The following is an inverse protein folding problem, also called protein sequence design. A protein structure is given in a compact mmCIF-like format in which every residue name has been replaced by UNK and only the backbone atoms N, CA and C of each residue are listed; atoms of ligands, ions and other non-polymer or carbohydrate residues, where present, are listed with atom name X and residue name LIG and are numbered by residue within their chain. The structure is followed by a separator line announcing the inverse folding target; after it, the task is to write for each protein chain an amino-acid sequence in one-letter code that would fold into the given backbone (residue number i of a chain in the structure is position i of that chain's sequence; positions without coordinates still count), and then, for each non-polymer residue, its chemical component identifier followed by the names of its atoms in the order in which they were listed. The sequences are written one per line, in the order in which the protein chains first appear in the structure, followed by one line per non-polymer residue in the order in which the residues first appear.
data_IF_925697272705
#
_entry.id   IF_925697272705
#
_cell.length_a   1.000
_cell.length_b   1.000
_cell.length_c   1.000
_cell.angle_alpha   90.00
_cell.angle_beta   90.00
_cell.angle_gamma   90.00
#
_symmetry.space_group_name_H-M   'P 1'
#
loop_
_entity.id
_entity.type
_entity.pdbx_description
1 polymer ?
#
# COMPACT_ATOMS: atom_id res chain seq x y z
N UNK A 1 -35.71 -5.61 4.10
CA UNK A 1 -35.29 -5.74 5.29
C UNK A 1 -34.32 -7.22 5.02
N UNK A 2 -32.96 -6.85 4.60
CA UNK A 2 -31.90 -8.01 4.26
C UNK A 2 -30.75 -7.50 5.33
N UNK A 3 -30.99 -8.37 6.43
CA UNK A 3 -29.32 -8.62 7.03
C UNK A 3 -28.83 -7.27 8.09
N UNK A 4 -29.84 -7.03 9.28
CA UNK A 4 -28.90 -6.52 10.51
C UNK A 4 -27.70 -6.83 11.17
N UNK A 5 -27.57 -8.34 10.82
CA UNK A 5 -26.13 -8.39 11.09
C UNK A 5 -25.14 -9.29 10.37
N UNK A 6 -24.25 -8.77 9.68
CA UNK A 6 -22.98 -9.40 9.20
C UNK A 6 -22.20 -8.57 10.19
N UNK A 7 -22.28 -9.20 11.46
CA UNK A 7 -21.32 -9.16 12.84
C UNK A 7 -20.21 -8.64 12.25
N UNK A 8 -20.19 -7.13 13.09
CA UNK A 8 -19.19 -6.07 13.01
C UNK A 8 -18.02 -6.15 12.26
N UNK A 9 -17.42 -7.11 12.66
CA UNK A 9 -16.25 -7.76 12.28
C UNK A 9 -16.07 -8.35 10.81
N UNK A 10 -16.89 -9.20 10.61
CA UNK A 10 -16.99 -9.88 9.14
C UNK A 10 -17.02 -8.37 8.39
N UNK A 11 -18.19 -7.23 8.37
CA UNK A 11 -18.11 -6.05 7.68
C UNK A 11 -17.08 -5.24 7.63
N UNK A 12 -15.57 -5.30 8.72
CA UNK A 12 -13.97 -4.66 8.56
C UNK A 12 -13.68 -5.37 7.60
N UNK A 13 -13.60 -6.95 7.99
CA UNK A 13 -12.90 -7.74 7.24
C UNK A 13 -13.42 -7.63 5.70
N UNK A 14 -14.68 -7.38 4.98
CA UNK A 14 -15.21 -6.67 3.74
C UNK A 14 -14.65 -5.44 3.25
N UNK A 15 -14.47 -4.36 3.82
CA UNK A 15 -13.87 -3.06 3.49
C UNK A 15 -12.72 -2.93 3.43
N UNK A 16 -11.92 -3.79 4.24
CA UNK A 16 -10.35 -4.25 4.03
C UNK A 16 -9.79 -5.20 2.26
N UNK A 17 -10.67 -6.37 2.42
CA UNK A 17 -10.02 -7.43 1.11
C UNK A 17 -10.94 -6.39 -0.23
N UNK A 18 -12.04 -5.18 -0.08
CA UNK A 18 -12.40 -4.66 -1.38
C UNK A 18 -11.24 -3.43 -1.69
N UNK A 19 -10.69 -2.69 -0.54
CA UNK A 19 -9.61 -2.01 -0.67
C UNK A 19 -8.81 -2.44 -1.31
N UNK A 20 -7.59 -3.83 -0.81
CA UNK A 20 -6.64 -4.46 -0.86
C UNK A 20 -6.84 -4.83 -2.98
N UNK A 21 -8.48 -5.56 -2.84
CA UNK A 21 -8.75 -5.70 -4.63
C UNK A 21 -8.44 -4.80 -5.59
N UNK A 22 -9.28 -3.49 -5.12
CA UNK A 22 -8.89 -2.39 -5.90
C UNK A 22 -7.65 -1.37 -5.60
N UNK A 23 -6.62 -1.68 -5.08
CA UNK A 23 -5.25 -1.68 -5.34
C UNK A 23 -4.44 -2.52 -5.96
N UNK A 24 -4.84 -3.70 -6.25
CA UNK A 24 -4.20 -4.60 -6.76
C UNK A 24 -4.83 -4.32 -8.64
N UNK A 25 -5.34 -4.19 -8.59
CA UNK A 25 -6.11 -3.57 -9.81
C UNK A 25 -5.39 -2.98 -10.57
N UNK A 26 -4.80 -1.61 -9.78
CA UNK A 26 -3.91 -0.63 -9.88
C UNK A 26 -2.66 -1.00 -9.96
N UNK A 27 -2.20 -2.00 -10.13
CA UNK A 27 -0.43 -2.59 -9.91
C UNK A 27 0.01 -2.10 -8.12
N UNK A 28 -0.89 -1.53 -7.20
CA UNK A 28 -0.32 -2.04 -5.75
C UNK A 28 0.07 -3.03 -5.02
N UNK A 29 1.26 -3.76 -4.59
CA UNK A 29 1.44 -4.39 -4.34
C UNK A 29 1.04 -4.43 -2.73
N UNK A 30 0.03 -5.09 -2.09
CA UNK A 30 -0.67 -5.00 -0.95
C UNK A 30 -0.10 -5.72 0.34
N UNK A 31 0.05 -5.46 1.62
CA UNK A 31 0.53 -6.37 2.52
C UNK A 31 0.10 -6.28 3.50
N UNK A 32 -0.38 -7.31 4.73
CA UNK A 32 -1.05 -6.97 6.02
C UNK A 32 0.29 -7.28 7.06
N UNK A 33 0.07 -6.14 7.58
CA UNK A 33 1.50 -6.15 8.68
C UNK A 33 1.30 -7.26 10.07
N UNK A 34 1.84 -8.12 10.24
CA UNK A 34 1.19 -9.09 11.61
C UNK A 34 0.66 -8.64 12.54
N UNK A 35 1.62 -7.21 12.97
CA UNK A 35 1.30 -6.58 14.56
C UNK A 35 1.42 -4.82 14.53
N UNK A 36 0.67 -4.75 13.67
CA UNK A 36 0.07 -3.37 14.00
C UNK A 36 -1.25 -3.04 13.90
N UNK A 37 -1.69 -2.85 14.65
CA UNK A 37 -2.73 -1.92 15.22
C UNK A 37 -3.56 -0.86 14.47
N UNK A 38 -2.43 -0.25 13.78
CA UNK A 38 -2.68 0.94 13.53
C UNK A 38 -2.43 1.24 11.67
N UNK A 39 -2.21 -0.20 11.05
CA UNK A 39 -1.79 0.10 9.55
C UNK A 39 -2.53 -1.22 9.37
N UNK A 40 -3.80 -1.42 8.45
CA UNK A 40 -4.56 -2.54 8.24
C UNK A 40 -3.34 -2.70 6.92
N UNK A 41 -3.14 -2.27 5.72
CA UNK A 41 -1.60 -2.05 4.69
C UNK A 41 -1.11 -1.63 4.60
N UNK A 42 0.25 -1.82 4.16
CA UNK A 42 1.41 -1.53 3.56
C UNK A 42 1.17 -1.50 1.93
N UNK A 43 0.90 -0.67 1.47
CA UNK A 43 0.72 -0.80 -0.07
C UNK A 43 2.21 -0.08 -1.52
N UNK A 44 2.66 -1.18 -1.74
CA UNK A 44 3.61 -0.75 -2.57
C UNK A 44 3.38 -0.10 -4.27
N UNK A 45 4.26 0.37 -4.82
CA UNK A 45 4.37 0.63 -6.27
C UNK A 45 5.30 1.12 -6.98
N UNK A 46 5.95 0.70 -8.36
CA UNK A 46 6.61 1.20 -8.98
C UNK A 46 6.50 1.96 -9.97
N UNK A 47 6.54 3.15 -9.78
CA UNK A 47 6.62 4.24 -10.92
C UNK A 47 7.64 4.86 -11.44
N UNK A 48 7.59 5.67 -12.73
CA UNK A 48 8.41 6.10 -13.52
C UNK A 48 9.06 7.62 -12.75
N UNK A 49 10.25 7.46 -12.84
CA UNK A 49 11.01 8.85 -12.09
C UNK A 49 10.31 10.20 -12.90
N UNK A 50 10.70 10.18 -14.38
CA UNK A 50 10.38 11.00 -15.22
C UNK A 50 9.32 11.41 -16.04
N UNK A 51 8.11 10.69 -16.05
CA UNK A 51 6.84 10.72 -16.36
C UNK A 51 5.65 9.94 -15.11
N UNK A 52 6.08 9.46 -13.58
CA UNK A 52 4.96 8.96 -12.96
C UNK A 52 4.18 7.90 -13.14
N UNK A 53 4.43 7.61 -14.76
CA UNK A 53 3.41 6.63 -15.23
C UNK A 53 3.30 4.99 -14.54
N UNK A 54 2.91 4.65 -14.07
CA UNK A 54 3.10 3.22 -13.70
C UNK A 54 4.37 2.21 -13.93
N UNK A 55 4.78 1.37 -13.83
CA UNK A 55 6.09 1.10 -14.49
C UNK A 55 5.72 -0.69 -14.65
N UNK A 56 5.44 -1.13 -15.60
CA UNK A 56 4.48 -2.66 -15.42
C UNK A 56 5.45 -2.94 -14.56
N UNK A 57 5.18 -3.65 -13.90
CA UNK A 57 5.57 -4.33 -13.07
C UNK A 57 4.97 -6.03 -12.96
N UNK A 58 4.38 -6.36 -13.53
CA UNK A 58 3.28 -7.80 -13.42
C UNK A 58 4.08 -8.83 -13.38
N UNK A 59 5.12 -8.71 -14.60
CA UNK A 59 5.65 -9.84 -14.81
C UNK A 59 7.38 -9.64 -13.71
N UNK A 60 7.04 -9.33 -12.85
CA UNK A 60 8.31 -10.03 -11.88
C UNK A 60 9.26 -9.43 -11.93
N UNK A 61 9.65 -8.08 -11.11
CA UNK A 61 11.09 -8.00 -10.17
C UNK A 61 11.66 -9.10 -10.49
N UNK A 62 13.40 -9.14 -10.91
CA UNK A 62 14.74 -10.02 -10.90
C UNK A 62 15.68 -9.48 -9.52
N UNK A 63 16.59 -10.32 -9.26
CA UNK A 63 17.59 -10.37 -8.55
C UNK A 63 18.14 -9.72 -9.40
N UNK A 64 19.06 -8.82 -9.06
CA UNK A 64 20.22 -8.01 -9.93
C UNK A 64 21.19 -9.31 -10.35
N UNK A 65 21.39 -10.20 -9.24
CA UNK A 65 22.27 -11.04 -9.71
C UNK A 65 21.73 -12.74 -10.26
N UNK A 66 22.14 -12.34 -11.53
CA UNK A 66 21.85 -13.11 -12.86
C UNK A 66 22.27 -14.68 -12.30
N UNK A 67 22.92 -15.40 -11.45
CA UNK A 67 23.12 -16.38 -10.61
C UNK A 67 22.18 -16.89 -9.82
N UNK A 68 20.92 -15.96 -8.87
CA UNK A 68 20.35 -16.27 -7.62
C UNK A 68 19.47 -17.01 -8.30
N UNK A 69 19.42 -18.01 -9.12
CA UNK A 69 18.01 -19.13 -10.05
C UNK A 69 17.00 -19.50 -8.78
N UNK A 70 17.00 -19.60 -7.26
CA UNK A 70 15.80 -19.35 -6.29
C UNK A 70 15.23 -18.55 -6.55
N UNK A 71 15.39 -17.06 -6.77
CA UNK A 71 14.85 -16.22 -6.43
C UNK A 71 13.30 -15.59 -7.19
N UNK A 72 13.06 -16.82 -8.41
CA UNK A 72 11.91 -16.74 -9.42
C UNK A 72 10.98 -17.98 -8.83
N UNK A 73 12.02 -18.75 -8.14
CA UNK A 73 10.80 -20.08 -7.54
C UNK A 73 10.62 -19.60 -6.15
N UNK A 74 10.59 -18.63 -5.50
CA UNK A 74 10.10 -17.69 -4.29
C UNK A 74 8.78 -16.97 -4.74
N UNK A 75 8.92 -16.76 -5.98
CA UNK A 75 7.65 -15.41 -6.48
C UNK A 75 6.82 -16.02 -6.23
N UNK A 76 6.31 -17.13 -6.18
CA UNK A 76 4.88 -17.52 -5.88
C UNK A 76 4.26 -17.02 -4.66
N UNK A 77 3.42 -16.11 -4.99
CA UNK A 77 2.67 -14.78 -3.94
C UNK A 77 2.57 -15.34 -2.46
N UNK A 78 2.87 -16.38 -2.10
CA UNK A 78 2.66 -17.35 -0.83
C UNK A 78 3.59 -17.16 0.08
N UNK A 79 4.64 -17.26 -0.32
CA UNK A 79 6.33 -17.90 0.43
C UNK A 79 6.72 -16.27 0.67
N UNK A 80 6.86 -14.86 0.51
CA UNK A 80 7.41 -13.71 1.22
C UNK A 80 6.93 -13.37 2.99
N UNK A 81 5.72 -14.39 3.04
CA UNK A 81 5.31 -13.93 4.81
C UNK A 81 5.61 -14.49 5.68
N UNK A 82 6.06 -15.86 5.64
CA UNK A 82 6.03 -16.71 6.84
C UNK A 82 7.34 -17.93 7.09
N UNK A 83 8.31 -17.02 7.08
CA UNK A 83 9.22 -17.03 8.01
C UNK A 83 10.07 -16.81 9.25
N UNK A 84 9.83 -17.61 10.05
CA UNK A 84 10.73 -17.39 11.41
C UNK A 84 12.10 -17.55 11.46
N UNK A 85 12.94 -16.25 12.18
CA UNK A 85 14.31 -16.46 12.29
C UNK A 85 14.52 -16.59 13.88
N UNK A 86 15.45 -17.95 14.45
CA UNK A 86 15.58 -17.93 15.41
C UNK A 86 16.73 -17.02 15.96
N UNK A 87 16.90 -16.33 16.97
CA UNK A 87 17.55 -14.82 17.47
C UNK A 87 19.19 -15.30 17.83
N UNK A 88 19.26 -16.59 18.27
CA UNK A 88 20.60 -17.16 18.79
C UNK A 88 21.34 -17.84 17.93
N UNK A 89 20.79 -18.22 16.98
CA UNK A 89 21.42 -19.21 15.85
C UNK A 89 21.18 -19.15 14.37
N UNK A 90 20.44 -18.05 14.62
CA UNK A 90 19.85 -17.24 12.89
C UNK A 90 19.33 -18.38 12.11
N UNK A 91 18.84 -19.76 12.60
CA UNK A 91 18.08 -20.81 11.22
C UNK A 91 16.70 -20.09 11.47
N UNK A 92 16.15 -20.60 9.86
CA UNK A 92 15.05 -20.00 9.45
C UNK A 92 14.31 -21.01 9.10
N UNK A 93 12.74 -21.10 9.81
CA UNK A 93 12.16 -22.04 9.84
C UNK A 93 11.23 -21.96 8.46
N UNK A 94 10.98 -23.15 7.97
CA UNK A 94 10.28 -22.76 6.31
C UNK A 94 8.57 -23.17 6.32
N UNK A 95 7.93 -23.81 7.69
CA UNK A 95 6.53 -23.69 7.97
C UNK A 95 5.96 -23.86 9.32
N UNK A 96 4.95 -23.40 9.57
CA UNK A 96 4.30 -23.64 10.81
C UNK A 96 4.47 -24.90 11.50
N UNK A 97 5.96 -24.84 11.93
CA UNK A 97 5.78 -25.95 13.03
C UNK A 97 5.58 -25.51 14.44
N UNK A 98 4.74 -26.17 14.73
CA UNK A 98 3.97 -25.98 16.33
C UNK A 98 5.05 -26.31 17.21
N UNK A 99 6.39 -27.06 16.65
CA UNK A 99 7.79 -26.88 17.59
C UNK A 99 8.03 -25.98 18.40
N UNK A 100 8.16 -26.19 19.79
CA UNK A 100 8.46 -24.72 20.62
C UNK A 100 9.69 -24.60 21.11
N UNK A 101 10.57 -25.35 20.26
CA UNK A 101 12.41 -25.34 20.43
C UNK A 101 12.86 -25.35 19.43
N UNK A 102 13.94 -24.64 19.10
CA UNK A 102 14.72 -24.32 17.82
C UNK A 102 14.94 -25.69 17.28
N UNK A 103 15.41 -26.46 16.23
CA UNK A 103 15.86 -27.68 15.76
C UNK A 103 17.48 -27.80 15.85
N UNK A 104 17.56 -26.10 15.71
CA UNK A 104 19.68 -26.19 15.52
C UNK A 104 20.02 -25.92 16.59
N UNK A 105 19.28 -25.48 17.71
CA UNK A 105 20.11 -24.92 18.88
C UNK A 105 19.81 -25.16 20.06
N UNK A 106 18.12 -25.70 20.33
CA UNK A 106 17.42 -26.37 21.15
C UNK A 106 16.92 -24.85 21.83
N UNK A 107 17.07 -23.67 21.39
CA UNK A 107 16.87 -22.73 22.26
C UNK A 107 15.16 -22.56 22.62
N UNK A 108 14.82 -22.94 24.11
CA UNK A 108 13.09 -22.84 24.03
C UNK A 108 12.10 -21.65 23.74
N UNK A 109 11.94 -21.46 22.80
CA UNK A 109 10.58 -20.42 21.91
C UNK A 109 9.83 -19.49 23.25
N UNK A 110 9.68 -19.60 24.28
CA UNK A 110 8.89 -19.19 25.64
C UNK A 110 8.86 -17.22 25.50
N UNK A 111 9.84 -16.92 24.62
CA UNK A 111 9.92 -15.49 24.79
C UNK A 111 10.68 -14.59 23.74
N UNK A 112 11.71 -14.93 23.15
CA UNK A 112 12.79 -14.27 22.36
C UNK A 112 12.29 -15.03 20.71
N UNK A 113 11.46 -14.92 20.16
CA UNK A 113 10.93 -14.60 18.81
C UNK A 113 10.24 -13.19 18.11
N UNK A 114 11.47 -12.95 17.33
CA UNK A 114 11.41 -11.86 16.39
C UNK A 114 10.36 -13.08 15.21
N UNK A 115 9.11 -12.82 15.17
CA UNK A 115 8.17 -12.98 14.28
C UNK A 115 9.02 -12.21 13.48
N UNK A 116 9.84 -12.49 12.07
CA UNK A 116 9.84 -11.82 11.25
C UNK A 116 8.86 -11.24 10.31
N UNK A 117 7.47 -11.20 10.35
CA UNK A 117 6.44 -10.43 9.77
C UNK A 117 6.74 -9.15 9.17
N UNK A 118 7.17 -9.08 8.00
CA UNK A 118 7.29 -7.62 7.42
C UNK A 118 9.06 -7.27 8.35
N UNK A 119 10.21 -7.52 8.11
CA UNK A 119 11.34 -7.35 8.08
C UNK A 119 11.56 -7.24 6.57
N UNK A 120 11.53 -5.80 6.02
CA UNK A 120 11.96 -5.14 5.32
C UNK A 120 13.18 -5.42 4.82
N UNK A 121 13.03 -6.21 3.75
CA UNK A 121 14.68 -6.24 2.61
C UNK A 121 15.35 -5.21 2.00
N UNK A 122 15.15 -4.53 2.85
CA UNK A 122 15.48 -2.99 2.04
C UNK A 122 17.17 -2.90 2.27
N UNK A 123 17.73 -2.18 1.72
CA UNK A 123 19.13 -1.51 1.76
C UNK A 123 18.90 0.08 1.60
N UNK A 124 19.59 0.73 2.21
CA UNK A 124 19.65 2.35 1.66
C UNK A 124 21.11 2.68 1.45
N UNK A 125 21.04 3.62 0.55
CA UNK A 125 22.40 3.43 -0.27
C UNK A 125 22.26 5.11 -0.11
N UNK A 126 23.13 5.96 0.81
CA UNK A 126 23.44 7.23 0.81
C UNK A 126 24.01 8.10 -0.55
N UNK A 127 23.24 8.74 -0.61
CA UNK A 127 23.25 10.05 -1.97
C UNK A 127 24.56 10.44 -1.74
N UNK A 128 25.27 10.85 -0.77
CA UNK A 128 26.61 11.45 -0.64
C UNK A 128 27.60 10.86 -0.55
N UNK A 129 27.83 9.65 0.00
CA UNK A 129 28.85 9.21 0.65
C UNK A 129 28.87 7.56 -0.36
N UNK A 130 27.74 7.23 -0.72
CA UNK A 130 27.63 6.38 -1.69
C UNK A 130 27.71 4.90 -0.79
N UNK A 131 27.72 4.88 0.61
CA UNK A 131 27.78 4.23 1.35
C UNK A 131 26.13 3.07 1.78
N UNK A 132 26.51 1.66 1.15
CA UNK A 132 25.09 0.78 1.51
C UNK A 132 24.68 0.43 3.16
N UNK A 133 23.80 0.28 3.50
CA UNK A 133 23.48 -0.10 4.35
C UNK A 133 22.02 -0.69 4.86
N UNK A 134 22.08 -1.47 6.32
CA UNK A 134 20.59 -2.51 6.18
C UNK A 134 20.57 -1.38 7.69
N UNK A 135 20.39 -0.81 8.20
CA UNK A 135 19.53 0.08 9.17
C UNK A 135 17.99 0.53 9.12
N UNK A 136 17.51 0.44 10.60
CA UNK A 136 16.30 0.89 10.89
C UNK A 136 16.19 2.36 11.09
N UNK A 137 17.13 3.60 10.69
CA UNK A 137 17.27 4.63 10.57
C UNK A 137 17.85 5.46 9.11
N UNK A 138 17.30 6.56 8.86
CA UNK A 138 17.33 7.16 7.21
C UNK A 138 18.54 7.49 7.67
N UNK A 139 19.23 8.03 8.33
CA UNK A 139 20.70 8.62 8.62
C UNK A 139 21.28 7.56 8.04
N UNK A 140 22.68 7.87 7.10
CA UNK A 140 23.72 7.44 6.79
C UNK A 140 24.13 6.92 8.46
N UNK A 141 24.45 5.58 8.59
CA UNK A 141 25.73 5.64 9.21
C UNK A 141 27.50 5.99 9.14
N UNK A 142 27.57 6.04 7.87
CA UNK A 142 29.10 6.79 7.69
C UNK A 142 29.36 7.87 8.13
N UNK A 143 27.94 9.11 7.12
CA UNK A 143 28.16 10.41 6.87
C UNK A 143 26.99 11.22 7.80
N UNK A 144 26.50 10.90 8.39
CA UNK A 144 25.18 11.30 9.04
C UNK A 144 24.19 11.92 8.10
N UNK A 145 24.22 11.65 6.71
CA UNK A 145 23.57 12.37 6.06
C UNK A 145 21.90 11.76 5.30
N UNK A 146 20.95 12.40 5.79
CA UNK A 146 19.59 11.52 5.74
C UNK A 146 19.55 11.69 4.06
N UNK A 147 20.01 11.92 3.22
CA UNK A 147 19.95 11.67 1.78
C UNK A 147 20.37 10.25 1.47
N UNK A 148 19.22 9.45 1.83
CA UNK A 148 19.43 7.75 1.71
C UNK A 148 18.36 7.33 0.67
N UNK A 149 18.58 6.59 -0.41
CA UNK A 149 17.37 5.95 -1.09
C UNK A 149 17.51 4.38 -0.62
N UNK A 150 16.07 4.67 -0.49
CA UNK A 150 15.77 2.92 0.32
C UNK A 150 15.66 1.58 -1.05
N UNK A 151 15.94 0.77 -1.30
CA UNK A 151 15.62 -0.21 -2.61
C UNK A 151 15.35 -1.65 -1.93
N UNK A 152 14.66 -2.23 -2.78
CA UNK A 152 14.26 -3.88 -2.40
C UNK A 152 15.25 -4.86 -2.47
N UNK A 153 16.01 -6.01 -1.83
CA UNK A 153 17.04 -6.49 -1.88
C UNK A 153 16.25 -7.76 -1.83
N UNK A 154 17.28 -9.10 -2.64
CA UNK A 154 16.56 -10.31 -2.70
C UNK A 154 17.07 -11.13 -1.23
N UNK A 155 16.01 -11.74 -0.67
CA UNK A 155 16.44 -12.27 0.79
C UNK A 155 17.22 -13.23 0.68
N UNK A 156 17.63 -13.96 -0.44
CA UNK A 156 18.91 -15.03 -0.85
C UNK A 156 20.34 -14.72 -1.30
N UNK A 157 20.09 -13.70 -2.08
CA UNK A 157 21.48 -13.31 -2.50
C UNK A 157 21.74 -11.85 -2.19
N UNK A 158 21.08 -11.21 -1.33
CA UNK A 158 21.11 -9.58 -0.61
C UNK A 158 20.93 -9.00 -2.06
N UNK A 159 21.02 -9.29 -3.46
CA UNK A 159 21.40 -8.12 -4.30
C UNK A 159 19.96 -7.15 -4.45
N UNK A 160 20.06 -6.12 -4.96
CA UNK A 160 18.62 -5.29 -5.48
C UNK A 160 17.90 -6.35 -6.10
N UNK A 161 16.59 -6.10 -6.17
CA UNK A 161 15.83 -6.54 -6.42
C UNK A 161 15.16 -5.48 -7.57
N UNK A 162 15.22 -5.58 -8.84
CA UNK A 162 15.26 -4.70 -10.00
C UNK A 162 13.61 -5.13 -10.81
N UNK A 163 12.60 -4.43 -11.47
CA UNK A 163 11.96 -4.53 -11.93
C UNK A 163 12.73 -5.32 -13.52
N UNK A 164 12.14 -6.20 -13.88
CA UNK A 164 12.56 -7.09 -15.40
C UNK A 164 12.07 -6.19 -16.67
N UNK A 165 13.47 -6.09 -17.28
CA UNK A 165 13.48 -5.17 -18.26
C UNK A 165 12.53 -3.55 -18.52
N UNK A 166 13.62 -2.69 -18.11
CA UNK A 166 13.78 -2.12 -19.43
C UNK A 166 12.71 -0.61 -19.29
N UNK A 167 13.30 0.48 -19.82
CA UNK A 167 12.27 1.61 -20.02
C UNK A 167 11.09 1.69 -19.89
N UNK A 168 10.83 2.83 -19.04
CA UNK A 168 9.19 3.39 -19.01
C UNK A 168 8.40 3.50 -20.66
N UNK A 169 7.30 2.43 -19.92
CA UNK A 169 6.22 2.10 -21.13
C UNK A 169 5.15 3.50 -21.89
N UNK A 170 5.30 4.30 -20.67
CA UNK A 170 4.69 5.61 -21.31
C UNK A 170 4.96 5.99 -22.39
N UNK A 171 4.13 6.49 -23.92
CA UNK A 171 4.77 6.59 -25.05
C UNK A 171 4.86 8.02 -25.15
N UNK A 172 6.29 8.29 -25.44
CA UNK A 172 7.39 9.28 -25.44
C UNK A 172 8.16 9.34 -24.35
N UNK A 173 7.99 8.35 -23.16
CA UNK A 173 9.27 8.33 -22.15
C UNK A 173 10.03 7.36 -22.30
N UNK A 174 11.52 7.37 -22.63
CA UNK A 174 12.52 6.29 -22.49
C UNK A 174 13.34 6.28 -21.36
N UNK A 175 12.76 6.74 -20.24
CA UNK A 175 13.45 6.84 -19.05
C UNK A 175 13.68 5.28 -18.59
N UNK A 176 14.77 4.71 -18.12
CA UNK A 176 15.29 3.77 -17.40
C UNK A 176 15.01 3.68 -16.11
N UNK A 177 14.78 4.94 -15.07
CA UNK A 177 15.02 5.00 -13.75
C UNK A 177 13.47 4.97 -13.18
N UNK A 178 13.23 4.42 -12.52
CA UNK A 178 11.64 4.45 -11.95
C UNK A 178 11.95 4.37 -10.11
N UNK A 179 11.17 4.38 -9.73
CA UNK A 179 10.57 4.55 -8.38
C UNK A 179 9.99 3.79 -7.42
N UNK A 180 10.28 3.67 -5.81
CA UNK A 180 9.39 2.70 -5.13
C UNK A 180 8.59 3.36 -4.44
N UNK A 181 6.83 3.89 -4.42
CA UNK A 181 6.26 4.62 -3.50
C UNK A 181 5.71 3.00 -2.78
N UNK A 182 6.04 3.98 -1.89
CA UNK A 182 5.22 3.36 -0.42
C UNK A 182 4.01 3.83 0.36
N UNK A 183 3.06 3.46 0.54
CA UNK A 183 1.97 3.67 1.59
C UNK A 183 1.80 3.05 2.44
N UNK A 184 1.29 3.69 3.85
CA UNK A 184 0.81 2.91 5.09
C UNK A 184 -0.54 3.16 4.81
N UNK A 185 -1.49 2.18 5.11
CA UNK A 185 -3.26 2.73 5.07
C UNK A 185 -3.62 2.02 5.78
N UNK A 186 -4.89 2.84 6.60
CA UNK A 186 -5.82 2.45 7.50
C UNK A 186 -7.22 2.68 6.57
N UNK A 187 -7.78 1.14 7.16
CA UNK A 187 -8.92 0.91 6.38
C UNK A 187 -10.45 1.21 7.61
N UNK A 188 -11.14 1.91 7.47
CA UNK A 188 -12.50 1.97 8.10
C UNK A 188 -13.48 1.97 7.19
N UNK A 189 -14.39 0.70 7.77
CA UNK A 189 -15.81 0.72 7.30
C UNK A 189 -17.13 1.65 8.11
N UNK A 190 -17.97 2.12 7.09
CA UNK A 190 -18.82 2.76 7.41
C UNK A 190 -19.91 2.21 7.98
N UNK A 191 -21.01 2.87 8.68
CA UNK A 191 -21.90 2.20 9.04
C UNK A 191 -23.21 3.54 8.67
N UNK A 192 -24.35 2.96 8.16
CA UNK A 192 -25.63 4.32 7.93
C UNK A 192 -26.02 4.39 9.36
N UNK A 193 -26.58 5.46 9.39
CA UNK A 193 -26.91 6.36 10.49
C UNK A 193 -28.26 6.79 10.30
N UNK A 194 -29.15 6.78 11.80
CA UNK A 194 -30.23 7.69 11.54
C UNK A 194 -30.92 8.86 10.53
N UNK A 195 -31.58 9.09 8.94
CA UNK A 195 -31.76 9.99 8.47
C UNK A 195 -30.54 9.34 7.07
N UNK A 196 -30.08 8.33 7.24
CA UNK A 196 -29.58 8.08 5.87
C UNK A 196 -27.61 8.61 5.59
N UNK A 197 -27.46 9.14 6.27
CA UNK A 197 -25.98 9.60 6.77
C UNK A 197 -24.85 8.11 7.04
N UNK A 198 -24.20 8.92 6.41
CA UNK A 198 -22.69 7.98 6.40
C UNK A 198 -21.95 8.16 7.56
N UNK A 199 -21.49 7.07 8.43
CA UNK A 199 -20.22 7.68 9.47
C UNK A 199 -19.24 6.48 9.67
N UNK A 200 -18.27 6.62 10.18
CA UNK A 200 -17.11 5.52 10.44
C UNK A 200 -16.96 6.44 12.22
N UNK A 201 -16.21 5.24 12.87
CA UNK A 201 -15.87 5.29 13.79
C UNK A 201 -14.21 5.43 13.86
N UNK A 202 -13.95 6.53 14.30
CA UNK A 202 -12.26 6.62 14.42
C UNK A 202 -12.18 7.01 15.26
N UNK A 203 -10.87 6.34 16.01
CA UNK A 203 -9.47 7.27 17.04
C UNK A 203 -8.60 7.86 16.16
N UNK A 204 -8.25 8.92 17.15
CA UNK A 204 -6.92 9.97 16.40
C UNK A 204 -5.06 8.70 16.51
N UNK A 205 -5.25 8.25 17.37
CA UNK A 205 -4.37 6.64 17.56
C UNK A 205 -4.20 6.21 16.49
N UNK A 206 -5.04 6.21 15.30
CA UNK A 206 -5.42 5.04 14.09
C UNK A 206 -5.13 6.09 12.84
N UNK A 207 -4.73 7.56 13.20
CA UNK A 207 -3.71 8.67 12.11
C UNK A 207 -2.42 8.28 12.65
N UNK A 208 -1.12 8.01 11.95
CA UNK A 208 -0.11 8.02 12.19
C UNK A 208 0.55 9.34 11.69
N UNK A 209 1.08 10.37 12.22
CA UNK A 209 1.70 11.35 11.90
C UNK A 209 2.90 11.14 11.15
N UNK A 210 2.26 10.11 9.59
CA UNK A 210 3.47 9.92 8.62
C UNK A 210 2.87 10.72 7.61
N UNK A 211 3.27 11.50 6.37
CA UNK A 211 2.52 11.76 5.29
C UNK A 211 1.96 10.68 4.42
N UNK A 212 2.97 9.46 4.13
CA UNK A 212 2.70 8.55 3.79
C UNK A 212 1.63 7.56 4.11
N UNK A 213 1.03 7.81 5.18
CA UNK A 213 -0.38 7.17 5.47
C UNK A 213 -1.58 7.51 4.90
N UNK A 214 -2.55 7.24 4.84
CA UNK A 214 -3.64 7.51 4.39
C UNK A 214 -4.84 6.63 5.16
N UNK A 215 -6.12 7.32 5.16
CA UNK A 215 -6.89 6.73 5.36
C UNK A 215 -8.25 6.25 4.21
N UNK A 216 -8.50 5.14 4.40
CA UNK A 216 -9.33 4.67 2.94
C UNK A 216 -10.76 4.31 4.16
N UNK A 217 -12.03 5.52 4.02
CA UNK A 217 -13.06 5.23 4.44
C UNK A 217 -14.13 3.87 3.29
N UNK A 218 -14.32 2.77 3.50
CA UNK A 218 -15.21 2.18 2.81
C UNK A 218 -16.68 2.20 3.05
N UNK A 219 -17.55 2.37 2.05
CA UNK A 219 -18.75 2.42 2.27
C UNK A 219 -19.46 0.98 0.79
N UNK A 220 -20.64 0.66 1.93
CA UNK A 220 -21.74 0.18 1.02
C UNK A 220 -22.86 0.34 0.79
N UNK A 221 -23.52 0.91 -0.44
CA UNK A 221 -24.83 1.14 -0.59
C UNK A 221 -25.47 0.55 -1.92
N UNK A 222 -26.41 0.46 -1.25
CA UNK A 222 -27.66 -0.84 -2.18
C UNK A 222 -28.59 0.00 -2.78
N UNK A 223 -28.52 0.45 -4.29
CA UNK A 223 -29.12 1.50 -4.96
C UNK A 223 -30.11 0.11 -6.59
N UNK A 224 -30.93 0.75 -6.30
CA UNK A 224 -31.87 -0.41 -7.45
C UNK A 224 -31.52 -2.16 -7.66
N UNK A 225 -31.64 -2.51 -6.01
CA UNK A 225 -31.00 -3.83 -5.99
C UNK A 225 -29.79 -4.01 -6.44
N UNK A 226 -28.68 -2.94 -7.01
CA UNK A 226 -27.38 -3.10 -7.22
C UNK A 226 -26.38 -2.86 -5.63
N UNK A 227 -25.42 -3.58 -5.86
CA UNK A 227 -24.80 -3.34 -4.79
C UNK A 227 -23.54 -2.09 -5.27
N UNK A 228 -23.79 -0.93 -4.61
CA UNK A 228 -22.30 0.18 -4.80
C UNK A 228 -21.51 0.36 -3.82
N UNK A 229 -20.34 0.05 -4.07
CA UNK A 229 -18.91 0.43 -3.66
C UNK A 229 -18.61 1.72 -3.39
N UNK A 230 -18.27 2.36 -2.30
CA UNK A 230 -17.55 3.32 -2.29
C UNK A 230 -16.76 3.51 -1.83
N UNK A 231 -15.62 4.53 -2.00
CA UNK A 231 -14.29 4.17 -1.07
C UNK A 231 -13.72 6.35 -1.54
N UNK A 232 -13.54 6.85 -0.15
CA UNK A 232 -12.91 8.22 0.50
C UNK A 232 -11.23 7.25 1.23
N UNK A 233 -10.31 8.21 0.02
CA UNK A 233 -9.31 8.38 0.68
C UNK A 233 -9.14 9.65 0.92
N UNK A 234 -7.66 9.87 1.83
CA UNK A 234 -7.22 10.77 2.55
C UNK A 234 -6.42 10.38 3.08
N UNK A 235 -5.09 11.47 2.56
CA UNK A 235 -3.90 11.74 3.56
C UNK A 235 -4.13 12.09 4.96
N UNK A 236 -3.28 11.81 4.95
CA UNK A 236 -3.11 12.63 7.09
C UNK A 236 -3.65 14.03 6.77
N UNK A 237 -2.66 15.42 5.93
CA UNK A 237 -2.83 16.11 5.75
C UNK A 237 -4.52 16.88 5.30
N UNK A 238 -4.87 16.02 4.14
CA UNK A 238 -6.55 16.04 3.83
C UNK A 238 -7.46 16.00 5.40
N UNK A 239 -7.06 14.70 5.71
CA UNK A 239 -7.94 14.38 7.41
C UNK A 239 -7.43 15.50 8.26
N UNK A 240 -6.63 16.24 8.52
CA UNK A 240 -6.31 17.61 9.05
C UNK A 240 -6.93 18.50 8.62
N UNK A 241 -7.02 18.78 7.97
CA UNK A 241 -7.69 19.74 7.39
C UNK A 241 -9.21 19.81 7.60
N UNK A 242 -9.72 18.47 6.88
CA UNK A 242 -11.13 18.59 6.55
C UNK A 242 -12.07 18.26 7.95
N UNK A 243 -11.45 17.46 8.79
CA UNK A 243 -11.77 16.63 9.82
C UNK A 243 -11.63 17.60 11.19
N UNK A 244 -10.36 18.13 11.67
CA UNK A 244 -9.51 18.11 12.95
C UNK A 244 -10.08 20.22 13.27
N UNK A 245 -10.96 20.86 12.45
CA UNK A 245 -10.98 21.89 12.04
C UNK A 245 -11.70 22.72 14.20
N UNK A 246 -10.75 23.53 14.52
CA UNK A 246 -10.98 23.89 16.25
C UNK A 246 -11.56 23.26 17.15
N UNK A 247 -12.03 22.27 17.06
CA UNK A 247 -12.23 21.59 18.46
C UNK A 247 -11.86 20.04 18.73
N UNK A 248 -10.68 19.88 17.84
CA UNK A 248 -9.72 18.77 17.89
C UNK A 248 -9.68 17.91 19.37
N UNK A 249 -9.35 18.93 20.23
CA UNK A 249 -9.17 18.85 21.33
C UNK A 249 -10.32 17.63 22.00
N UNK A 250 -11.35 17.63 22.07
CA UNK A 250 -12.15 16.78 22.50
C UNK A 250 -12.51 15.13 21.79
N UNK A 251 -11.70 15.10 20.70
CA UNK A 251 -11.77 13.87 19.48
C UNK A 251 -10.55 12.99 20.30
N UNK A 252 -9.19 13.64 20.56
CA UNK A 252 -7.94 12.82 21.50
C UNK A 252 -8.54 11.40 22.41
N UNK A 253 -9.71 11.43 22.86
CA UNK A 253 -10.08 10.49 23.73
C UNK A 253 -11.24 9.46 23.73
N UNK A 254 -12.17 9.78 23.04
CA UNK A 254 -13.43 9.24 22.70
C UNK A 254 -13.41 8.85 21.11
N UNK A 255 -14.07 6.97 21.08
CA UNK A 255 -14.83 7.05 19.54
C UNK A 255 -15.21 8.14 18.85
N UNK A 256 -14.40 8.55 18.23
CA UNK A 256 -15.09 9.56 17.59
C UNK A 256 -15.98 9.10 16.43
N UNK A 257 -17.19 9.71 15.84
CA UNK A 257 -17.86 9.08 14.87
C UNK A 257 -17.98 11.00 14.11
N UNK A 258 -17.19 10.42 12.51
CA UNK A 258 -17.08 11.09 12.03
C UNK A 258 -18.01 11.16 10.96
N UNK A 259 -18.17 12.11 9.77
CA UNK A 259 -18.98 11.98 8.59
C UNK A 259 -17.88 12.68 7.48
N UNK A 260 -17.64 11.50 6.53
CA UNK A 260 -17.05 11.83 5.47
C UNK A 260 -17.53 13.43 5.04
N UNK A 261 -16.52 13.98 4.16
CA UNK A 261 -17.02 15.78 4.14
C UNK A 261 -18.40 15.33 2.90
N UNK A 262 -19.07 16.16 3.00
CA UNK A 262 -20.38 16.61 2.46
C UNK A 262 -19.86 17.15 1.25
N UNK A 263 -18.50 17.54 0.42
CA UNK A 263 -18.49 17.90 -1.12
C UNK A 263 -18.26 16.44 -1.58
N UNK A 264 -20.05 15.79 -1.82
CA UNK A 264 -20.29 14.91 -2.63
C UNK A 264 -19.76 14.70 -3.98
N UNK A 265 -19.36 15.31 -4.68
CA UNK A 265 -18.77 15.28 -5.84
C UNK A 265 -17.47 14.56 -6.31
N UNK A 266 -16.52 15.02 -5.26
CA UNK A 266 -15.03 14.49 -5.85
C UNK A 266 -14.03 13.83 -4.65
N UNK A 267 -15.49 13.05 -3.97
CA UNK A 267 -14.55 11.74 -3.05
C UNK A 267 -14.79 10.67 -3.00
N UNK A 268 -16.14 10.25 -4.22
CA UNK A 268 -16.43 8.80 -4.01
C UNK A 268 -15.48 8.46 -5.28
N UNK A 269 -15.21 7.09 -5.48
CA UNK A 269 -15.36 6.44 -6.34
C UNK A 269 -16.49 5.73 -7.65
N UNK A 270 -16.48 6.10 -8.30
CA UNK A 270 -17.56 5.87 -9.60
C UNK A 270 -17.07 4.71 -10.47
N UNK A 271 -17.11 3.57 -9.47
CA UNK A 271 -16.94 2.43 -10.44
C UNK A 271 -17.31 1.90 -11.57
N UNK A 272 -18.66 2.29 -12.13
CA UNK A 272 -19.01 2.39 -13.26
C UNK A 272 -18.30 3.05 -14.47
N UNK A 273 -18.39 4.41 -13.97
CA UNK A 273 -17.28 5.60 -14.91
C UNK A 273 -15.91 5.35 -14.80
N UNK A 274 -15.33 4.50 -14.12
CA UNK A 274 -13.46 4.59 -13.83
C UNK A 274 -13.62 3.34 -15.10
N UNK A 275 -14.84 2.11 -15.22
CA UNK A 275 -14.56 0.86 -15.63
C UNK A 275 -14.79 1.78 -16.96
N UNK A 276 -16.12 2.35 -17.27
CA UNK A 276 -15.85 2.70 -18.42
C UNK A 276 -14.45 3.96 -19.08
N UNK A 277 -13.95 4.52 -18.70
CA UNK A 277 -13.02 5.47 -18.94
C UNK A 277 -11.76 4.51 -19.63
N UNK A 278 -11.80 3.52 -18.16
CA UNK A 278 -10.73 2.64 -18.83
C UNK A 278 -10.46 1.74 -20.00
N UNK A 279 -12.04 1.25 -20.17
CA UNK A 279 -12.45 0.66 -21.84
C UNK A 279 -12.03 1.10 -22.54
N UNK A 280 -12.51 2.69 -22.47
CA UNK A 280 -12.30 3.79 -23.62
C UNK A 280 -10.75 3.91 -23.47
N UNK A 281 -9.87 4.21 -22.94
CA UNK A 281 -8.20 4.22 -22.89
C UNK A 281 -8.18 2.76 -23.56
N UNK A 282 -8.25 1.54 -23.10
CA UNK A 282 -7.52 0.43 -24.05
C UNK A 282 -7.88 0.41 -25.45
N UNK A 283 -9.75 1.40 -25.89
CA UNK A 283 -9.92 1.27 -27.16
C UNK A 283 -8.73 2.30 -27.92
N UNK A 284 -9.13 3.23 -27.10
CA UNK A 284 -7.79 4.27 -27.43
C UNK A 284 -6.45 3.72 -28.00
N UNK A 285 -5.75 3.51 -27.35
CA UNK A 285 -4.17 2.65 -27.33
C UNK A 285 -4.34 1.64 -28.53
N UNK A 286 -5.17 0.91 -28.54
CA UNK A 286 -4.92 0.03 -29.52
C UNK A 286 -5.00 0.66 -31.09
N UNK A 287 -6.08 1.93 -30.97
CA UNK A 287 -6.12 3.04 -32.12
C UNK A 287 -4.57 4.15 -32.38
N UNK A 288 -4.15 3.73 -31.65
CA UNK A 288 -2.95 4.77 -31.19
C UNK A 288 -3.86 6.35 -31.18
N UNK A 289 -5.29 6.42 -31.23
CA UNK A 289 -4.93 7.97 -30.83
C UNK A 289 -4.90 8.61 -29.65
N UNK A 290 -4.13 9.03 -29.77
CA UNK A 290 -2.88 10.22 -28.60
C UNK A 290 -3.39 11.10 -28.16
N UNK A 291 -4.44 12.02 -28.75
CA UNK A 291 -5.03 12.88 -28.07
C UNK A 291 -6.42 12.13 -27.30
N UNK A 292 -7.01 11.58 -27.84
CA UNK A 292 -8.29 11.09 -26.78
C UNK A 292 -7.70 10.45 -25.62
N UNK A 293 -6.28 9.67 -26.00
CA UNK A 293 -5.61 8.84 -25.05
C UNK A 293 -5.41 9.74 -23.38
N UNK A 294 -4.84 10.85 -23.87
CA UNK A 294 -4.90 12.26 -22.99
C UNK A 294 -5.74 12.58 -22.02
N UNK A 295 -7.11 13.00 -22.91
CA UNK A 295 -8.20 13.26 -23.09
C UNK A 295 -8.69 11.97 -21.49
N UNK A 296 -8.94 10.87 -21.90
CA UNK A 296 -9.20 9.79 -21.00
C UNK A 296 -8.74 9.66 -19.95
N UNK A 297 -7.39 10.01 -19.84
CA UNK A 297 -6.44 9.81 -18.65
C UNK A 297 -6.77 11.05 -17.48
N UNK A 298 -6.65 12.32 -18.22
CA UNK A 298 -7.29 13.43 -17.53
C UNK A 298 -8.45 13.13 -16.79
N UNK A 299 -9.24 12.36 -17.41
CA UNK A 299 -10.84 12.45 -16.81
C UNK A 299 -10.85 10.61 -15.46
N UNK A 300 -9.88 10.18 -15.48
CA UNK A 300 -9.55 8.97 -15.25
C UNK A 300 -8.52 9.29 -13.55
N UNK A 301 -7.59 10.13 -14.02
CA UNK A 301 -7.29 10.98 -13.03
C UNK A 301 -8.11 11.90 -12.09
N UNK A 302 -9.48 11.85 -12.36
CA UNK A 302 -10.44 12.82 -11.72
C UNK A 302 -11.43 11.98 -10.96
N UNK A 303 -11.98 10.98 -11.77
CA UNK A 303 -12.63 9.88 -11.36
C UNK A 303 -12.15 8.24 -10.48
N UNK A 304 -10.65 8.53 -10.39
CA UNK A 304 -10.14 7.18 -9.55
C UNK A 304 -9.63 7.96 -8.48
N UNK A 305 -10.25 7.60 -7.17
CA UNK A 305 -10.17 8.22 -5.77
C UNK A 305 -8.82 8.07 -5.55
N UNK A 306 -8.45 6.58 -6.17
CA UNK A 306 -7.20 5.96 -5.28
C UNK A 306 -6.18 6.47 -6.02
N UNK A 307 -5.92 7.27 -7.10
CA UNK A 307 -4.82 7.69 -7.90
C UNK A 307 -4.07 8.95 -6.76
N UNK A 308 -5.07 9.55 -5.64
CA UNK A 308 -4.12 10.35 -4.55
C UNK A 308 -3.39 9.71 -4.09
N UNK A 309 -2.89 8.17 -3.95
CA UNK A 309 -2.08 7.49 -3.93
C UNK A 309 -0.91 7.19 -4.68
N UNK A 310 -1.00 7.88 -5.97
CA UNK A 310 0.55 7.87 -6.46
C UNK A 310 0.74 9.42 -6.31
N UNK A 311 0.33 10.68 -5.68
CA UNK A 311 0.75 11.63 -5.34
C UNK A 311 2.20 11.44 -4.50
N UNK A 312 2.86 12.09 -5.15
CA UNK A 312 4.79 12.28 -4.38
C UNK A 312 4.10 13.43 -3.28
N UNK A 313 4.86 11.84 -2.44
CA UNK A 313 5.04 13.09 -0.82
C UNK A 313 6.25 13.07 -0.44
N UNK A 314 6.76 13.88 0.36
CA UNK A 314 7.92 14.64 0.47
C UNK A 314 8.84 12.87 1.68
N UNK A 315 9.48 12.37 0.73
CA UNK A 315 10.63 10.93 1.06
C UNK A 315 9.55 10.15 0.69
N UNK A 316 9.13 10.23 -0.80
CA UNK A 316 9.17 9.03 -1.22
C UNK A 316 10.19 9.50 -2.18
N UNK A 317 10.76 8.19 -2.53
CA UNK A 317 12.52 7.77 -3.05
C UNK A 317 13.70 7.84 -2.07
#
# INVERSE_FOLDING_TARGET
MLNQDIKSGLFGSIGENMVAFELAKRNWFVYRPYFDTRIDFIAQKFVCKKCFSDWESKHIVSCSDKNCKNFLKDLNQKDYLKTRKCLDCGYIFNKYTTEHDCPKCDTKMTSNLITTSGQRNYQFTCNFCKHSFSSQTRSCVKCGSNNCVEYPVCKICGSEIKPRNTKCQNPGCDSIDYALIIRTIQVKSSHEEEGGKIGFNFKLQDLIDDERHFLVVYSRTFEDYKEKHNFWVMSVDEFNNEMLSESASKLIYQNARLHPPTNKSQSFFNEIEYNKCTFDLEKARKRKEINKIIEIEKQLQKVDVFAKLNRFIKGDF
#
